data_IF_543631923782
#
_entry.id   IF_543631923782
#
_cell.length_a   1.000
_cell.length_b   1.000
_cell.length_c   1.000
_cell.angle_alpha   90.00
_cell.angle_beta   90.00
_cell.angle_gamma   90.00
#
_symmetry.space_group_name_H-M   'P 1'
#
loop_
_entity.id
_entity.type
_entity.pdbx_description
1 polymer ?
#
# COMPACT_ATOMS: atom_id res chain seq x y z
N UNK A 1 15.06 0.60 11.69
CA UNK A 1 14.31 0.50 10.51
C UNK A 1 15.13 1.23 9.52
N UNK A 2 15.55 0.85 8.16
CA UNK A 2 15.97 2.04 7.24
C UNK A 2 15.11 2.72 6.98
N UNK A 3 15.26 4.07 6.60
CA UNK A 3 14.07 5.12 5.99
C UNK A 3 14.13 4.67 4.40
N UNK A 4 13.36 4.95 3.77
CA UNK A 4 12.36 4.68 2.80
C UNK A 4 13.39 5.35 1.75
N UNK A 5 13.49 6.47 1.96
CA UNK A 5 14.76 7.24 0.70
C UNK A 5 16.09 6.60 0.93
N UNK A 6 16.74 5.69 2.08
CA UNK A 6 17.98 4.92 1.67
C UNK A 6 17.70 3.33 0.99
N UNK A 7 16.44 3.02 1.32
CA UNK A 7 15.99 2.08 0.31
C UNK A 7 15.59 2.74 -1.80
N UNK A 8 15.21 3.58 -1.86
CA UNK A 8 15.11 4.17 -3.02
C UNK A 8 16.33 4.85 -3.34
N UNK A 9 17.22 5.27 -2.77
CA UNK A 9 18.59 5.52 -3.36
C UNK A 9 19.60 4.52 -3.44
N UNK A 10 19.35 3.56 -2.68
CA UNK A 10 20.25 1.43 -3.06
C UNK A 10 19.48 1.40 -4.24
N UNK A 11 18.17 1.46 -4.73
CA UNK A 11 17.17 0.84 -5.55
C UNK A 11 17.79 1.52 -6.99
N UNK A 12 18.20 2.74 -7.31
CA UNK A 12 18.22 3.67 -8.41
C UNK A 12 19.76 3.53 -8.71
N UNK A 13 20.75 2.92 -7.59
CA UNK A 13 22.28 2.51 -7.89
C UNK A 13 21.93 1.19 -8.51
N UNK A 14 21.08 -0.01 -8.34
CA UNK A 14 21.36 -1.37 -8.81
C UNK A 14 20.98 -0.90 -10.12
N UNK A 15 20.07 -0.38 -10.53
CA UNK A 15 18.86 -0.04 -11.64
C UNK A 15 20.07 0.95 -12.16
N UNK A 16 21.19 1.59 -11.93
CA UNK A 16 22.24 2.01 -12.97
C UNK A 16 22.72 0.97 -13.17
N UNK A 17 23.78 0.27 -12.19
CA UNK A 17 24.92 -0.57 -12.59
C UNK A 17 24.29 -2.22 -13.95
N UNK A 18 22.52 -2.11 -13.23
CA UNK A 18 21.90 -3.20 -14.22
C UNK A 18 21.92 -2.59 -15.55
N UNK A 19 22.01 -1.55 -16.16
CA UNK A 19 21.88 -0.32 -16.97
C UNK A 19 23.38 -0.38 -17.77
N UNK A 20 24.19 -0.35 -16.90
CA UNK A 20 25.58 -0.30 -17.15
C UNK A 20 25.97 -1.81 -17.86
N UNK A 21 25.61 -2.51 -17.22
CA UNK A 21 25.94 -4.20 -17.02
C UNK A 21 25.12 -4.67 -19.17
N UNK A 22 24.42 -4.13 -19.07
CA UNK A 22 23.38 -4.06 -20.74
C UNK A 22 24.06 -3.83 -21.87
N UNK A 23 24.75 -2.47 -21.05
CA UNK A 23 25.46 -1.55 -22.67
C UNK A 23 26.20 -1.98 -23.28
N UNK A 24 27.82 -2.40 -21.48
CA UNK A 24 28.92 -3.66 -21.78
C UNK A 24 28.28 -4.59 -22.74
N UNK A 25 27.27 -5.34 -22.17
CA UNK A 25 26.83 -6.99 -23.76
C UNK A 25 26.84 -5.97 -24.96
N UNK A 26 25.99 -4.84 -24.96
CA UNK A 26 25.39 -4.51 -26.32
C UNK A 26 26.93 -3.52 -26.99
N UNK A 27 27.84 -3.14 -26.87
CA UNK A 27 29.03 -2.50 -27.20
C UNK A 27 29.65 -3.12 -27.84
N UNK A 28 30.36 -4.36 -26.98
CA UNK A 28 31.52 -4.81 -26.89
C UNK A 28 31.26 -6.18 -28.12
N UNK A 29 31.71 -6.57 -29.04
CA UNK A 29 32.21 -7.42 -30.07
C UNK A 29 33.29 -8.30 -29.91
N UNK A 30 33.73 -8.19 -29.10
CA UNK A 30 35.46 -9.10 -28.72
C UNK A 30 35.35 -9.17 -27.14
N UNK A 31 35.66 -10.60 -27.20
CA UNK A 31 35.38 -11.31 -25.75
C UNK A 31 36.44 -10.72 -24.53
N UNK A 32 37.41 -9.63 -25.04
CA UNK A 32 38.38 -9.49 -24.13
C UNK A 32 37.81 -8.19 -23.69
N UNK A 33 37.31 -7.46 -24.63
CA UNK A 33 36.69 -6.09 -24.24
C UNK A 33 35.64 -5.96 -22.81
N UNK A 34 34.63 -7.30 -23.08
CA UNK A 34 33.59 -7.64 -22.07
C UNK A 34 34.16 -7.90 -20.86
N UNK A 35 35.70 -8.44 -20.94
CA UNK A 35 36.25 -9.23 -19.94
C UNK A 35 36.64 -7.99 -18.76
N UNK A 36 37.30 -6.61 -19.92
CA UNK A 36 37.96 -5.57 -18.48
C UNK A 36 36.57 -4.82 -18.11
N UNK A 37 36.27 -4.54 -18.80
CA UNK A 37 34.55 -3.75 -18.25
C UNK A 37 34.01 -4.79 -17.48
N UNK A 38 33.66 -5.69 -17.51
CA UNK A 38 32.66 -7.06 -16.14
C UNK A 38 33.97 -6.66 -14.69
N UNK A 39 35.15 -6.28 -15.20
CA UNK A 39 36.24 -6.55 -13.60
C UNK A 39 35.75 -5.29 -13.53
N UNK A 40 35.79 -3.89 -13.92
CA UNK A 40 35.45 -3.32 -13.44
C UNK A 40 34.01 -2.73 -12.45
N UNK A 41 33.22 -3.48 -13.45
CA UNK A 41 31.73 -3.08 -12.45
C UNK A 41 31.55 -3.97 -11.55
N UNK A 42 32.66 -5.15 -10.94
CA UNK A 42 32.59 -6.13 -9.91
C UNK A 42 32.26 -5.32 -8.48
N UNK A 43 33.31 -4.77 -8.34
CA UNK A 43 33.39 -3.72 -7.48
C UNK A 43 32.41 -2.55 -6.78
N UNK A 44 31.41 -2.01 -8.13
CA UNK A 44 30.37 -1.57 -7.88
C UNK A 44 29.29 -2.55 -7.22
N UNK A 45 28.91 -3.68 -8.28
CA UNK A 45 28.56 -4.72 -7.42
C UNK A 45 28.53 -4.87 -6.20
N UNK A 46 29.64 -5.26 -5.58
CA UNK A 46 30.02 -5.78 -4.14
C UNK A 46 29.98 -4.15 -3.13
N UNK A 47 30.35 -2.83 -3.70
CA UNK A 47 29.96 -1.96 -2.86
C UNK A 47 27.99 -1.93 -2.71
N UNK A 48 27.47 -2.32 -3.64
CA UNK A 48 25.94 -1.99 -3.61
C UNK A 48 25.41 -3.31 -2.97
N UNK A 49 25.87 -4.33 -2.60
CA UNK A 49 25.94 -5.45 -2.31
C UNK A 49 25.73 -5.22 -0.45
N UNK A 50 27.00 -4.63 -0.24
CA UNK A 50 27.27 -4.03 0.97
C UNK A 50 26.66 -3.09 1.62
N UNK A 51 26.15 -2.21 0.90
CA UNK A 51 25.24 -1.00 1.37
C UNK A 51 23.81 -2.11 1.56
N UNK A 52 23.48 -2.61 0.57
CA UNK A 52 21.60 -3.44 0.96
C UNK A 52 21.55 -3.22 2.42
N UNK A 53 19.87 -2.97 2.54
CA UNK A 53 19.26 -2.64 3.23
C UNK A 53 19.08 -4.05 4.44
N UNK A 54 19.26 -4.32 5.19
CA UNK A 54 19.47 -5.84 5.92
C UNK A 54 18.12 -5.68 6.90
N UNK A 55 17.20 -4.51 7.30
CA UNK A 55 16.37 -4.26 8.03
C UNK A 55 15.28 -3.54 7.46
N UNK A 56 14.89 -3.92 6.32
CA UNK A 56 13.83 -3.96 5.30
C UNK A 56 12.58 -4.16 6.56
N UNK A 57 11.70 -3.39 7.04
CA UNK A 57 10.49 -3.73 7.85
C UNK A 57 9.65 -3.75 6.54
N UNK A 58 9.02 -4.81 6.30
CA UNK A 58 7.82 -5.35 5.64
C UNK A 58 6.96 -4.24 6.49
N UNK A 59 6.82 -3.68 6.06
CA UNK A 59 5.59 -2.98 6.50
C UNK A 59 4.33 -3.90 5.82
N UNK A 60 3.86 -5.09 6.61
CA UNK A 60 2.33 -5.63 5.60
C UNK A 60 1.35 -4.59 5.83
N UNK A 61 1.86 -4.81 4.11
CA UNK A 61 0.77 -3.37 3.97
C UNK A 61 -0.77 -4.42 4.48
N UNK A 62 -1.43 -3.63 5.24
CA UNK A 62 -3.04 -4.12 6.53
C UNK A 62 -3.99 -4.72 5.13
N UNK A 63 -4.30 -5.89 5.57
CA UNK A 63 -5.66 -6.55 4.84
C UNK A 63 -6.07 -5.57 3.96
N UNK A 64 -6.55 -5.31 2.58
CA UNK A 64 -7.20 -4.61 2.23
C UNK A 64 -8.89 -3.66 2.71
N UNK A 65 -9.39 -5.06 3.38
CA UNK A 65 -10.12 -4.43 4.46
C UNK A 65 -9.99 -5.68 5.75
N UNK A 66 -10.31 -5.60 6.40
CA UNK A 66 -10.27 -6.62 8.03
C UNK A 66 -12.18 -6.19 8.17
N UNK A 67 -12.21 -7.55 7.75
CA UNK A 67 -13.67 -8.27 7.92
C UNK A 67 -14.63 -7.72 8.93
N UNK A 68 -15.25 -7.40 8.99
CA UNK A 68 -16.41 -6.68 10.48
C UNK A 68 -17.34 -7.92 10.70
N UNK A 69 -17.17 -8.98 11.90
CA UNK A 69 -18.35 -9.82 12.03
C UNK A 69 -19.75 -9.68 12.62
N UNK A 70 -20.13 -9.82 11.56
CA UNK A 70 -21.98 -9.79 11.74
C UNK A 70 -22.62 -10.09 10.11
N UNK A 71 -23.45 -9.96 10.02
CA UNK A 71 -24.28 -9.82 8.69
C UNK A 71 -24.40 -8.89 8.25
N UNK A 72 -24.06 -9.35 6.64
CA UNK A 72 -24.21 -7.81 5.74
C UNK A 72 -25.47 -8.04 4.90
N UNK A 73 -25.56 -6.88 4.20
CA UNK A 73 -26.49 -6.50 3.35
C UNK A 73 -26.64 -7.72 2.29
N UNK A 74 -27.80 -8.01 1.53
CA UNK A 74 -27.33 -8.58 -0.06
C UNK A 74 -26.21 -8.31 -0.33
N UNK A 75 -26.21 -8.34 -1.56
CA UNK A 75 -24.98 -8.02 -2.79
C UNK A 75 -26.33 -6.89 -3.70
N UNK A 76 -27.72 -8.03 -3.44
CA UNK A 76 -28.76 -6.80 -4.67
C UNK A 76 -29.57 -5.42 -4.06
N UNK A 77 -29.32 -5.16 -2.61
CA UNK A 77 -29.49 -3.79 -1.84
C UNK A 77 -29.11 -2.68 -2.69
N UNK A 78 -30.04 -1.69 -3.02
CA UNK A 78 -29.97 -0.73 -3.87
C UNK A 78 -28.59 0.51 -3.48
N UNK A 79 -28.72 0.24 -2.16
CA UNK A 79 -28.42 1.51 -1.66
C UNK A 79 -26.57 1.19 -1.52
N UNK A 80 -26.55 -0.41 -0.97
CA UNK A 80 -24.79 -1.13 -1.30
C UNK A 80 -24.43 -0.69 -2.69
N UNK A 81 -25.03 -1.12 -3.67
CA UNK A 81 -24.73 -1.19 -5.14
C UNK A 81 -24.34 0.45 -5.26
N UNK A 82 -25.27 0.85 -4.90
CA UNK A 82 -25.31 2.71 -5.39
C UNK A 82 -24.21 3.43 -4.93
N UNK A 83 -23.64 3.07 -3.11
CA UNK A 83 -22.41 3.02 -2.55
C UNK A 83 -20.75 2.69 -3.17
N UNK A 84 -21.13 1.70 -3.44
CA UNK A 84 -20.33 0.88 -4.32
C UNK A 84 -19.87 1.45 -5.50
N UNK A 85 -20.75 1.74 -6.23
CA UNK A 85 -20.48 2.49 -7.65
C UNK A 85 -20.26 3.91 -7.60
N UNK A 86 -20.59 4.71 -6.29
CA UNK A 86 -20.14 5.80 -6.08
C UNK A 86 -18.46 5.60 -5.58
N UNK A 87 -18.53 4.83 -4.86
CA UNK A 87 -16.79 4.64 -4.71
C UNK A 87 -15.41 4.05 -5.69
N UNK A 88 -16.24 3.73 -6.96
CA UNK A 88 -15.86 3.02 -8.06
C UNK A 88 -15.39 3.98 -9.02
N UNK A 89 -16.46 5.04 -9.49
CA UNK A 89 -16.81 6.06 -10.97
C UNK A 89 -16.11 7.18 -10.52
N UNK A 90 -15.60 7.93 -9.29
CA UNK A 90 -15.31 8.99 -9.36
C UNK A 90 -14.05 9.60 -8.47
N UNK A 91 -13.09 10.28 -8.24
CA UNK A 91 -12.28 10.89 -7.29
C UNK A 91 -13.32 11.91 -6.48
N UNK A 92 -14.66 10.98 -5.90
CA UNK A 92 -15.01 11.72 -4.86
C UNK A 92 -14.19 11.93 -3.64
N UNK A 93 -14.05 13.55 -3.53
CA UNK A 93 -12.83 13.59 -2.23
C UNK A 93 -13.87 12.91 -0.63
N UNK A 94 -14.81 12.71 -0.63
CA UNK A 94 -15.76 12.48 0.39
C UNK A 94 -17.12 11.56 0.04
N UNK A 95 -17.77 10.70 0.68
CA UNK A 95 -19.00 10.41 0.64
C UNK A 95 -19.28 9.90 2.22
N UNK A 96 -20.64 10.84 2.07
CA UNK A 96 -21.54 11.26 3.51
C UNK A 96 -22.85 10.18 3.45
N UNK A 97 -22.83 9.16 3.73
CA UNK A 97 -24.56 8.52 4.49
C UNK A 97 -24.92 8.78 6.03
N UNK A 98 -26.25 9.92 5.06
CA UNK A 98 -26.91 10.75 6.57
C UNK A 98 -28.24 9.77 6.25
N UNK A 99 -28.57 10.27 7.64
CA UNK A 99 -30.09 9.94 7.83
C UNK A 99 -30.90 9.80 9.17
N UNK A 100 -32.01 9.12 9.89
CA UNK A 100 -32.73 9.11 11.00
C UNK A 100 -32.00 8.11 12.13
N UNK A 101 -31.75 8.04 13.20
CA UNK A 101 -31.55 7.02 13.79
C UNK A 101 -32.28 5.78 13.91
N UNK A 102 -31.37 4.51 13.69
CA UNK A 102 -31.53 3.45 13.57
C UNK A 102 -32.38 3.26 12.30
N UNK A 103 -31.97 3.50 11.37
CA UNK A 103 -32.21 3.22 10.01
C UNK A 103 -31.18 2.35 9.19
N UNK A 104 -30.06 1.76 10.37
CA UNK A 104 -29.07 0.94 9.30
C UNK A 104 -27.82 1.82 8.48
N UNK A 105 -27.44 2.80 9.10
CA UNK A 105 -26.18 3.72 8.01
C UNK A 105 -25.29 2.64 8.14
N UNK A 106 -24.84 2.82 10.15
CA UNK A 106 -23.46 1.62 10.52
C UNK A 106 -23.33 0.71 9.42
N UNK A 107 -24.73 -0.32 9.66
CA UNK A 107 -25.05 -1.56 8.51
C UNK A 107 -24.61 -1.48 7.12
N UNK A 108 -25.05 -0.49 6.95
CA UNK A 108 -24.38 -0.07 5.41
C UNK A 108 -23.17 -0.14 5.20
N UNK A 109 -22.25 0.82 6.04
CA UNK A 109 -20.99 1.01 5.78
C UNK A 109 -20.11 -0.59 5.91
N UNK A 110 -20.71 -1.24 7.49
CA UNK A 110 -20.04 -2.45 7.33
C UNK A 110 -20.26 -3.42 6.11
N UNK A 111 -21.27 -3.57 5.75
CA UNK A 111 -21.55 -4.13 4.05
C UNK A 111 -20.41 -3.37 3.24
N UNK A 112 -20.53 -2.40 3.37
CA UNK A 112 -19.44 -1.93 2.35
C UNK A 112 -17.80 -2.29 2.55
N UNK A 113 -17.23 -2.07 3.63
CA UNK A 113 -16.49 -2.36 3.91
C UNK A 113 -16.06 -4.26 3.71
N UNK A 114 -17.08 -5.05 3.68
CA UNK A 114 -16.78 -6.34 3.97
C UNK A 114 -16.83 -6.86 2.38
N UNK A 115 -18.02 -5.79 1.69
CA UNK A 115 -18.01 -6.02 -0.17
C UNK A 115 -16.39 -6.06 -1.03
N UNK A 116 -16.01 -4.99 -0.46
CA UNK A 116 -14.25 -4.41 -0.44
C UNK A 116 -13.35 -5.63 -0.41
N UNK A 117 -13.35 -6.59 1.28
CA UNK A 117 -12.48 -7.40 1.61
C UNK A 117 -13.06 -8.31 0.81
N UNK A 118 -14.16 -8.90 0.27
CA UNK A 118 -14.06 -9.94 -1.04
C UNK A 118 -13.99 -9.93 -2.19
N UNK A 119 -14.32 -8.82 -2.77
CA UNK A 119 -14.33 -8.38 -4.08
C UNK A 119 -12.79 -8.15 -4.56
N UNK A 120 -11.99 -9.15 -4.39
CA UNK A 120 -10.38 -8.99 -4.75
C UNK A 120 -10.30 -8.35 -6.24
N UNK A 121 -10.25 -6.96 -5.99
CA UNK A 121 -9.83 -5.77 -7.24
C UNK A 121 -10.17 -5.00 -7.63
N UNK A 122 -10.42 -4.05 -5.86
CA UNK A 122 -10.06 -3.20 -5.56
C UNK A 122 -9.07 -2.78 -5.15
N UNK A 123 -8.90 -1.59 -5.88
CA UNK A 123 -6.84 -0.91 -5.53
C UNK A 123 -6.45 -0.21 -4.45
N UNK A 124 -7.79 -0.10 -3.59
CA UNK A 124 -7.26 0.66 -2.17
C UNK A 124 -7.71 0.02 -0.62
N UNK A 125 -6.62 0.10 -0.05
CA UNK A 125 -6.96 -0.46 1.54
C UNK A 125 -7.86 0.74 1.83
N UNK A 126 -8.36 -0.41 3.24
CA UNK A 126 -9.90 0.35 3.54
C UNK A 126 -9.52 0.40 5.18
N UNK A 127 -9.66 1.70 5.74
CA UNK A 127 -9.07 1.36 7.23
C UNK A 127 -10.55 2.13 7.89
N UNK A 128 -10.99 1.16 8.41
CA UNK A 128 -12.49 1.65 9.33
C UNK A 128 -12.03 2.05 10.87
N UNK A 129 -12.64 3.43 10.80
CA UNK A 129 -12.32 4.40 12.71
C UNK A 129 -13.56 4.67 13.22
N UNK A 130 -13.85 4.22 14.23
CA UNK A 130 -15.06 4.47 14.87
C UNK A 130 -15.29 6.11 15.73
N UNK A 131 -15.59 7.13 15.37
CA UNK A 131 -15.70 8.47 15.97
C UNK A 131 -17.16 8.42 17.02
N UNK A 132 -17.09 8.87 18.57
CA UNK A 132 -18.50 8.39 19.15
C UNK A 132 -18.64 9.91 19.80
N UNK A 133 -19.63 10.50 20.21
CA UNK A 133 -19.65 11.73 21.01
C UNK A 133 -18.52 11.75 22.54
N UNK A 134 -17.92 12.88 22.29
CA UNK A 134 -16.16 13.39 23.26
C UNK A 134 -15.40 12.41 22.77
N UNK A 135 -14.96 11.83 21.52
CA UNK A 135 -13.77 11.50 20.54
C UNK A 135 -13.20 12.78 20.38
N UNK A 136 -11.46 12.59 20.69
CA UNK A 136 -10.79 13.97 20.53
C UNK A 136 -9.89 13.54 18.98
N UNK A 137 -9.47 14.32 18.15
CA UNK A 137 -8.85 14.32 17.30
C UNK A 137 -7.68 13.16 18.04
N UNK A 138 -7.06 13.74 18.43
CA UNK A 138 -5.72 12.46 18.74
C UNK A 138 -6.07 11.30 19.16
N UNK A 139 -7.47 10.94 19.68
CA UNK A 139 -7.72 9.45 19.91
C UNK A 139 -8.02 8.51 18.45
N UNK A 140 -8.63 9.47 17.71
CA UNK A 140 -8.91 9.20 15.90
C UNK A 140 -7.46 8.82 15.35
N UNK A 141 -6.90 10.16 15.69
CA UNK A 141 -5.43 9.74 14.96
C UNK A 141 -4.78 8.72 15.45
N UNK A 142 -4.49 8.19 16.87
CA UNK A 142 -4.04 7.51 17.53
C UNK A 142 -4.42 5.73 17.10
N UNK A 143 -5.68 5.57 16.73
CA UNK A 143 -7.12 4.45 16.67
C UNK A 143 -6.43 3.82 15.07
N UNK A 144 -6.05 5.10 14.12
CA UNK A 144 -5.76 5.16 12.54
C UNK A 144 -4.16 4.68 12.66
N UNK A 145 -3.31 5.46 13.34
CA UNK A 145 -1.88 4.44 12.95
C UNK A 145 -1.85 3.36 13.76
N UNK A 146 -2.98 3.32 15.13
CA UNK A 146 -2.61 1.31 15.29
C UNK A 146 -3.11 0.55 14.14
N UNK A 147 -3.91 1.18 13.34
CA UNK A 147 -4.50 0.24 12.06
C UNK A 147 -3.42 0.57 11.03
N UNK A 148 -2.64 1.35 10.80
CA UNK A 148 -1.54 0.78 10.15
C UNK A 148 -0.31 0.21 10.85
N UNK A 149 -0.39 -0.15 11.62
CA UNK A 149 0.67 -0.84 12.70
C UNK A 149 2.31 -0.21 12.47
N UNK A 150 1.69 1.03 12.92
CA UNK A 150 2.56 2.38 13.28
C UNK A 150 2.50 3.06 15.02
N UNK A 151 3.27 2.92 15.36
CA UNK A 151 3.45 3.20 17.11
C UNK A 151 3.47 4.49 16.80
N UNK A 152 2.86 5.00 17.98
CA UNK A 152 2.58 6.78 17.99
C UNK A 152 4.25 6.72 18.84
N UNK A 153 5.04 7.44 18.50
CA UNK A 153 5.93 8.20 19.16
C UNK A 153 5.27 9.32 20.54
#
# INVERSE_FOLDING_TARGET
>A
MTSTNEVNKWLEQVDTINYDVEVIFARNKLKKDVTMEAIKTVPQVQECLRACPNNIAFVSVPPPAQEIPGPCMSSQNRNLKEALQFIKDDPVGMIGIWGPGGVGKTYLLNSINNSIAVAGGISFDVIFVRASRGCSVEKIQGDFLMKLGMKAD
#
